data_IF_337046979234
#
_entry.id   IF_337046979234
#
_cell.length_a   1.000
_cell.length_b   1.000
_cell.length_c   1.000
_cell.angle_alpha   90.00
_cell.angle_beta   90.00
_cell.angle_gamma   90.00
#
_symmetry.space_group_name_H-M   'P 1'
#
loop_
_entity.id
_entity.type
_entity.pdbx_description
1 polymer ?
#
# COMPACT_ATOMS: atom_id res chain seq x y z
N UNK A 1 -0.75 -6.25 4.62
CA UNK A 1 -0.94 -4.93 4.64
C UNK A 1 -0.09 -4.59 5.29
N UNK A 2 0.36 -3.25 5.29
CA UNK A 2 1.71 -2.48 5.43
C UNK A 2 1.05 -1.08 5.71
N UNK A 3 1.90 -0.18 6.22
CA UNK A 3 1.67 1.20 6.35
C UNK A 3 3.08 1.87 6.12
N UNK A 4 3.07 2.78 5.30
CA UNK A 4 4.24 3.65 5.22
C UNK A 4 4.37 5.30 5.78
N UNK A 5 4.68 5.37 6.46
CA UNK A 5 4.88 6.96 6.44
C UNK A 5 5.79 8.18 5.47
N UNK A 6 4.82 9.02 5.01
CA UNK A 6 5.09 9.80 3.87
C UNK A 6 5.31 11.42 4.25
N UNK A 7 6.88 11.69 4.90
CA UNK A 7 6.86 13.01 5.01
C UNK A 7 5.82 14.34 4.27
N UNK A 8 5.41 14.92 5.02
CA UNK A 8 4.33 16.30 4.20
C UNK A 8 5.71 17.25 3.91
N UNK A 9 4.98 18.63 3.49
CA UNK A 9 5.85 19.25 2.59
C UNK A 9 4.61 20.55 1.77
N UNK A 10 5.41 21.60 2.07
CA UNK A 10 4.34 22.67 1.23
C UNK A 10 5.07 23.19 -0.13
N UNK A 11 6.75 22.96 0.52
CA UNK A 11 7.13 23.18 -0.69
C UNK A 11 8.72 22.16 -1.21
N UNK A 12 8.78 22.07 -1.99
CA UNK A 12 10.47 21.59 -2.21
C UNK A 12 11.62 21.64 -0.83
N UNK A 13 12.15 20.82 -0.44
CA UNK A 13 13.34 20.88 0.87
C UNK A 13 14.35 21.18 -0.16
N UNK A 14 15.34 21.64 0.52
CA UNK A 14 16.34 22.67 0.81
C UNK A 14 17.25 21.37 -0.25
N UNK A 15 17.32 20.15 -0.39
CA UNK A 15 18.14 19.13 -1.45
C UNK A 15 17.79 19.68 -2.42
N UNK A 16 16.42 20.19 -2.90
CA UNK A 16 16.14 20.32 -4.19
C UNK A 16 16.20 21.70 -4.47
N UNK A 17 15.90 22.79 -3.27
CA UNK A 17 16.19 24.64 -3.56
C UNK A 17 17.39 24.78 -3.73
N UNK A 18 17.95 24.11 -3.24
CA UNK A 18 19.77 24.84 -2.35
C UNK A 18 20.06 25.32 -1.18
N UNK A 19 18.70 25.77 -0.83
CA UNK A 19 18.43 26.78 0.33
C UNK A 19 17.88 26.22 1.64
N UNK A 20 18.72 26.90 2.82
CA UNK A 20 18.51 26.45 4.22
C UNK A 20 17.78 27.28 4.72
N UNK A 21 17.36 28.46 4.01
CA UNK A 21 16.95 29.62 4.68
C UNK A 21 15.48 29.54 5.41
N UNK A 22 15.42 28.64 4.96
CA UNK A 22 13.31 28.31 5.42
C UNK A 22 13.08 27.55 5.18
N UNK A 23 12.73 27.06 6.88
CA UNK A 23 12.22 25.12 7.15
C UNK A 23 10.97 25.47 6.89
N UNK A 24 10.09 25.62 5.90
CA UNK A 24 8.84 26.19 5.67
C UNK A 24 8.18 24.97 5.66
N UNK A 25 8.71 23.73 5.81
CA UNK A 25 7.91 22.46 5.93
C UNK A 25 7.97 21.66 7.68
N UNK A 26 8.52 22.89 7.99
CA UNK A 26 8.30 22.41 10.16
C UNK A 26 7.04 22.50 10.40
N UNK A 27 6.57 21.32 11.27
CA UNK A 27 5.31 20.52 11.89
C UNK A 27 4.85 20.64 10.92
N UNK A 28 4.69 20.10 9.52
CA UNK A 28 3.85 19.63 8.39
C UNK A 28 3.28 18.26 8.55
N UNK A 29 3.92 17.65 9.25
CA UNK A 29 3.55 15.98 10.05
C UNK A 29 4.13 15.19 8.66
N UNK A 30 3.12 14.22 8.65
CA UNK A 30 3.15 12.71 7.69
C UNK A 30 1.98 12.36 7.16
N UNK A 31 1.60 11.55 5.84
CA UNK A 31 1.05 11.02 5.34
C UNK A 31 1.39 9.44 5.16
N UNK A 32 0.07 8.93 5.83
CA UNK A 32 0.42 7.61 5.67
C UNK A 32 -0.58 6.72 4.95
N UNK A 33 0.59 6.13 3.80
CA UNK A 33 0.57 5.25 2.59
C UNK A 33 -0.26 4.06 3.51
N UNK A 34 -1.31 3.82 3.07
CA UNK A 34 -1.62 2.13 3.50
C UNK A 34 -1.61 1.25 2.48
N UNK A 35 -0.86 0.06 2.18
CA UNK A 35 -1.07 -0.54 1.30
C UNK A 35 -1.37 -2.01 1.36
N UNK A 36 -2.52 -2.66 0.64
CA UNK A 36 -2.46 -3.95 0.88
C UNK A 36 -2.27 -4.36 -0.46
N UNK A 37 -1.43 -5.53 -0.42
CA UNK A 37 -1.12 -6.86 -1.43
C UNK A 37 -1.93 -7.67 -1.91
N UNK A 38 -2.21 -7.92 -3.17
CA UNK A 38 -2.55 -9.78 -3.07
C UNK A 38 -1.19 -10.62 -3.44
N UNK A 39 -0.85 -11.84 -2.80
CA UNK A 39 0.29 -12.25 -2.54
C UNK A 39 0.23 -12.81 -3.59
N UNK A 40 -0.07 -13.49 -4.41
CA UNK A 40 -0.49 -14.21 -5.40
C UNK A 40 -0.20 -13.52 -6.83
N UNK A 41 -1.05 -12.53 -7.16
CA UNK A 41 -1.13 -11.90 -8.32
C UNK A 41 -0.07 -10.81 -8.40
N UNK A 42 -0.04 -10.08 -7.45
CA UNK A 42 0.79 -8.88 -6.81
C UNK A 42 -0.42 -7.45 -7.17
N UNK A 43 -1.38 -7.48 -7.29
CA UNK A 43 -2.26 -6.56 -7.92
C UNK A 43 -2.13 -5.56 -5.92
N UNK A 44 -2.15 -4.27 -5.92
CA UNK A 44 -2.22 -3.71 -5.11
C UNK A 44 -3.25 -2.74 -4.77
N UNK A 45 -3.75 -2.02 -3.75
CA UNK A 45 -4.68 -1.36 -3.60
C UNK A 45 -4.20 -0.22 -2.47
N UNK A 46 -4.32 0.83 -2.86
CA UNK A 46 -3.56 1.98 -1.64
C UNK A 46 -4.29 3.34 -1.52
N UNK A 47 -4.19 3.79 -0.27
CA UNK A 47 -4.86 4.79 0.39
C UNK A 47 -4.20 5.48 0.77
N UNK A 48 -4.24 6.99 0.57
CA UNK A 48 -3.32 7.84 1.86
C UNK A 48 -4.33 8.73 2.73
N UNK A 49 -3.91 8.38 4.03
CA UNK A 49 -4.68 9.27 4.83
C UNK A 49 -3.67 10.23 5.67
N UNK A 50 -4.18 10.52 6.49
CA UNK A 50 -3.43 11.94 7.36
C UNK A 50 -2.98 10.80 8.68
N UNK A 51 -3.79 9.94 8.83
CA UNK A 51 -3.10 9.10 10.47
C UNK A 51 -2.92 7.61 10.08
N UNK A 52 -2.48 7.19 11.19
CA UNK A 52 -2.58 5.56 11.26
C UNK A 52 -3.46 5.38 12.60
N UNK A 53 -5.03 4.29 12.67
CA UNK A 53 -5.03 3.87 13.46
C UNK A 53 -6.03 2.66 13.13
N UNK A 54 -6.78 1.93 14.21
CA UNK A 54 -7.03 0.89 13.83
C UNK A 54 -8.35 0.97 13.13
N UNK A 55 -9.38 2.30 13.17
CA UNK A 55 -10.65 2.38 12.05
C UNK A 55 -10.24 2.46 10.52
N UNK A 56 -8.96 3.40 10.38
CA UNK A 56 -8.79 3.92 9.02
C UNK A 56 -8.07 2.41 8.68
N UNK A 57 -7.10 1.62 9.29
CA UNK A 57 -6.84 0.09 8.65
C UNK A 57 -8.26 -0.64 8.72
N UNK A 58 -8.74 -0.80 9.16
CA UNK A 58 -10.20 -1.42 9.06
C UNK A 58 -10.87 -1.15 7.68
N UNK A 59 -11.09 0.24 8.06
CA UNK A 59 -11.84 0.41 6.86
C UNK A 59 -11.00 0.58 5.33
N UNK A 60 -9.76 0.46 4.72
CA UNK A 60 -8.77 0.43 4.20
C UNK A 60 -8.56 -1.04 3.83
N UNK A 61 -8.79 -1.93 4.73
CA UNK A 61 -8.72 -3.41 4.43
C UNK A 61 -10.39 -3.69 3.59
N UNK A 62 -11.44 -3.40 4.36
CA UNK A 62 -12.41 -3.33 3.73
C UNK A 62 -12.72 -3.23 2.48
N UNK A 63 -12.44 -1.49 2.49
CA UNK A 63 -12.23 -1.37 0.36
C UNK A 63 -11.44 -2.05 -0.25
N UNK A 64 -10.51 -2.80 0.17
CA UNK A 64 -9.66 -3.22 -0.39
C UNK A 64 -9.88 -4.73 -0.90
N UNK A 65 -10.37 -5.46 0.40
CA UNK A 65 -10.94 -6.71 0.03
C UNK A 65 -12.66 -6.34 -1.47
N UNK A 66 -13.33 -5.53 -1.14
CA UNK A 66 -14.39 -5.22 -2.09
C UNK A 66 -13.16 -4.95 -3.46
N UNK A 67 -12.45 -3.98 -3.67
CA UNK A 67 -11.80 -3.64 -4.92
C UNK A 67 -11.21 -5.21 -5.33
N UNK A 68 -10.62 -6.24 -5.14
CA UNK A 68 -9.92 -7.14 -5.11
C UNK A 68 -11.05 -8.42 -5.51
N UNK A 69 -12.69 -8.11 -5.01
CA UNK A 69 -13.44 -9.11 -4.98
C UNK A 69 -13.74 -8.32 -7.09
N UNK A 70 -14.54 -6.98 -7.25
CA UNK A 70 -14.75 -6.62 -7.91
C UNK A 70 -13.85 -6.46 -9.27
N UNK A 71 -12.39 -6.75 -9.45
CA UNK A 71 -11.42 -7.26 -10.17
C UNK A 71 -11.57 -9.02 -10.47
N UNK A 72 -12.39 -9.98 -10.12
CA UNK A 72 -12.32 -10.99 -9.87
C UNK A 72 -11.70 -12.14 -8.94
N UNK A 73 -11.09 -11.86 -7.68
CA UNK A 73 -10.24 -12.33 -6.89
C UNK A 73 -11.15 -13.02 -6.14
N UNK A 74 -11.06 -14.23 -5.78
CA UNK A 74 -10.96 -14.86 -4.59
C UNK A 74 -10.88 -14.19 -3.20
N UNK A 75 -12.05 -14.33 -2.26
CA UNK A 75 -11.77 -13.95 -0.73
C UNK A 75 -10.07 -14.49 -0.04
N UNK A 76 -9.31 -13.25 0.26
CA UNK A 76 -8.31 -14.14 0.84
C UNK A 76 -8.66 -15.26 2.22
N UNK A 77 -7.65 -15.83 1.86
CA UNK A 77 -7.82 -16.81 2.99
C UNK A 77 -7.16 -16.49 4.23
N UNK A 78 -6.30 -15.68 4.11
CA UNK A 78 -5.53 -15.07 5.50
C UNK A 78 -5.35 -13.51 5.38
N UNK A 79 -5.11 -11.95 6.17
CA UNK A 79 -4.76 -11.25 5.98
C UNK A 79 -3.11 -11.49 6.89
N UNK A 80 -2.46 -10.71 5.88
CA UNK A 80 -0.85 -10.83 7.07
C UNK A 80 -0.58 -9.08 7.20
N UNK A 81 -0.11 -9.06 8.49
CA UNK A 81 0.17 -7.72 8.96
C UNK A 81 1.62 -8.11 9.69
N UNK A 82 2.31 -7.03 10.18
CA UNK A 82 3.24 -6.65 11.25
C UNK A 82 2.35 -6.68 12.57
N UNK A 83 3.22 -6.48 13.86
CA UNK A 83 2.54 -6.75 15.37
C UNK A 83 2.28 -5.46 15.55
N UNK A 84 2.05 -4.44 14.91
CA UNK A 84 1.69 -3.45 15.36
C UNK A 84 0.27 -3.24 16.29
N UNK A 85 -0.19 -2.67 17.15
CA UNK A 85 -0.95 -2.48 17.76
C UNK A 85 -2.18 -1.62 17.70
N UNK A 86 -2.24 -1.14 16.32
CA UNK A 86 -3.26 -0.86 15.49
C UNK A 86 -3.99 -2.05 15.34
N UNK A 87 -3.43 -2.82 14.71
CA UNK A 87 -4.05 -4.78 14.05
C UNK A 87 -4.43 -5.25 15.18
N UNK A 88 -3.04 -5.49 15.99
CA UNK A 88 -3.59 -6.75 17.20
C UNK A 88 -4.94 -6.39 18.42
N UNK A 89 -4.61 -4.58 18.37
CA UNK A 89 -6.43 -4.88 19.44
C UNK A 89 -7.10 -4.16 18.45
N UNK A 90 -6.81 -3.49 17.51
CA UNK A 90 -7.87 -2.93 16.41
C UNK A 90 -9.61 -3.70 16.68
N UNK A 91 -10.71 -3.60 17.39
CA UNK A 91 -11.86 -3.97 17.38
C UNK A 91 -12.52 -4.33 15.91
N UNK A 92 -12.63 -3.54 14.93
CA UNK A 92 -13.10 -2.90 14.02
C UNK A 92 -12.12 -4.09 12.73
N UNK A 93 -10.85 -4.16 12.79
CA UNK A 93 -9.95 -4.96 12.41
C UNK A 93 -10.54 -6.16 12.10
N UNK A 94 -10.13 -6.75 13.58
CA UNK A 94 -10.72 -8.27 13.90
C UNK A 94 -11.68 -8.52 13.70
N UNK A 95 -12.82 -7.82 13.90
CA UNK A 95 -14.13 -8.28 13.24
C UNK A 95 -15.04 -8.56 12.05
N UNK A 96 -14.10 -7.55 11.24
CA UNK A 96 -13.69 -7.74 9.79
C UNK A 96 -13.48 -8.94 9.07
N UNK A 97 -12.38 -9.13 9.81
CA UNK A 97 -11.32 -10.48 9.22
C UNK A 97 -12.51 -11.72 9.96
N UNK A 98 -13.20 -11.74 11.57
CA UNK A 98 -14.19 -12.71 11.64
C UNK A 98 -15.06 -12.80 10.85
N UNK A 99 -15.80 -12.04 10.86
CA UNK A 99 -17.02 -11.79 9.43
C UNK A 99 -16.73 -12.62 8.29
N UNK A 100 -15.53 -11.98 7.90
CA UNK A 100 -15.03 -12.28 6.79
C UNK A 100 -14.99 -14.01 6.61
N UNK A 101 -14.80 -14.55 7.66
CA UNK A 101 -13.67 -15.92 7.41
C UNK A 101 -12.23 -16.10 7.13
N UNK A 102 -11.29 -14.68 7.78
CA UNK A 102 -10.14 -14.55 6.55
C UNK A 102 -9.13 -14.94 8.34
N UNK A 103 -8.30 -15.45 8.30
CA UNK A 103 -7.30 -15.93 9.55
C UNK A 103 -6.07 -14.51 9.38
N UNK A 104 -6.08 -13.82 10.30
CA UNK A 104 -5.05 -13.09 10.62
C UNK A 104 -3.42 -13.47 11.25
N UNK A 105 -2.57 -13.07 10.26
CA UNK A 105 -1.34 -13.69 10.29
C UNK A 105 -0.73 -12.54 11.24
N UNK A 106 -0.02 -12.57 11.51
CA UNK A 106 1.06 -11.91 12.58
C UNK A 106 2.31 -12.18 12.00
N UNK A 107 3.65 -11.38 11.47
CA UNK A 107 4.58 -11.53 11.18
C UNK A 107 5.53 -12.18 12.34
N UNK A 108 6.42 -13.13 12.72
CA UNK A 108 6.76 -13.10 13.45
C UNK A 108 8.13 -12.66 13.96
N UNK A 109 8.16 -12.50 15.00
CA UNK A 109 9.23 -11.20 15.65
C UNK A 109 10.59 -11.80 15.34
N UNK A 110 11.68 -10.92 14.20
CA UNK A 110 12.86 -10.99 13.63
C UNK A 110 12.94 -12.16 12.65
N UNK A 111 11.56 -11.68 11.95
CA UNK A 111 11.63 -12.35 10.78
C UNK A 111 11.23 -12.06 9.46
N UNK A 112 11.78 -10.69 8.95
CA UNK A 112 11.55 -9.94 8.04
C UNK A 112 11.06 -10.57 6.69
N UNK A 113 11.43 -11.58 6.40
CA UNK A 113 10.69 -12.29 4.85
C UNK A 113 9.64 -12.58 5.00
N UNK A 114 9.20 -12.59 5.77
CA UNK A 114 7.34 -13.04 5.97
C UNK A 114 6.61 -12.00 4.67
N UNK A 115 7.36 -10.77 5.47
CA UNK A 115 6.90 -9.21 4.59
C UNK A 115 7.20 -8.05 3.70
N UNK A 116 7.92 -9.55 3.26
CA UNK A 116 8.71 -9.06 2.16
C UNK A 116 8.61 -8.44 0.45
N UNK A 117 7.06 -8.98 0.44
CA UNK A 117 6.53 -8.68 -0.77
C UNK A 117 6.04 -7.51 -0.70
N UNK A 118 5.37 -7.09 0.27
CA UNK A 118 4.67 -5.55 0.48
C UNK A 118 5.68 -4.34 0.96
N UNK A 119 6.51 -5.07 1.44
CA UNK A 119 8.30 -3.59 1.62
C UNK A 119 8.84 -4.02 0.91
N UNK A 120 8.89 -4.50 -0.89
CA UNK A 120 9.23 -4.21 -2.10
C UNK A 120 8.58 -3.25 -2.59
N UNK A 121 7.26 -3.79 -2.60
CA UNK A 121 6.09 -3.17 -3.26
C UNK A 121 6.10 -1.49 -2.75
N UNK A 122 6.45 -1.21 -1.38
CA UNK A 122 6.26 -0.17 -1.08
C UNK A 122 7.49 0.87 -0.92
N UNK A 123 8.81 0.00 -1.17
CA UNK A 123 9.66 0.46 -2.16
C UNK A 123 9.46 1.23 -3.56
N UNK A 124 9.08 0.10 -4.33
CA UNK A 124 8.89 0.95 -5.59
C UNK A 124 7.78 1.87 -5.81
N UNK A 125 6.89 1.74 -4.73
CA UNK A 125 6.01 3.20 -4.37
C UNK A 125 6.65 4.08 -3.95
N UNK A 126 7.74 4.29 -3.29
CA UNK A 126 8.81 5.36 -3.00
C UNK A 126 9.83 5.83 -4.15
N UNK A 127 10.08 5.03 -4.95
CA UNK A 127 11.47 4.91 -5.84
C UNK A 127 10.51 5.38 -6.83
N UNK A 128 9.55 5.09 -7.46
CA UNK A 128 8.84 5.24 -8.94
C UNK A 128 7.40 5.98 -8.59
N UNK A 129 7.07 6.52 -7.53
CA UNK A 129 5.99 7.77 -7.09
C UNK A 129 6.53 8.29 -6.63
N UNK A 130 6.31 8.50 -4.84
CA UNK A 130 7.19 9.20 -4.22
C UNK A 130 8.31 10.45 -4.39
N UNK A 131 9.02 10.09 -5.21
CA UNK A 131 10.52 10.54 -4.56
C UNK A 131 11.37 10.24 -6.43
N UNK A 132 9.84 10.22 -7.14
CA UNK A 132 10.49 9.64 -8.59
C UNK A 132 10.80 11.16 -9.69
N UNK A 133 10.01 12.06 -8.81
CA UNK A 133 10.88 13.55 -9.63
C UNK A 133 9.90 14.24 -8.12
N UNK A 134 10.95 16.20 -8.21
CA UNK A 134 10.50 17.16 -7.21
C UNK A 134 9.12 17.28 -7.23
N UNK A 135 8.63 16.85 -6.66
CA UNK A 135 7.10 17.80 -6.60
C UNK A 135 6.75 18.88 -5.82
N UNK A 136 5.96 19.71 -5.80
CA UNK A 136 5.33 21.37 -5.44
C UNK A 136 5.23 21.25 -4.17
N UNK A 137 4.46 20.18 -3.70
CA UNK A 137 3.99 19.97 -2.54
C UNK A 137 2.90 18.70 -2.43
N UNK A 138 3.24 18.27 -1.16
CA UNK A 138 2.32 16.84 -0.70
C UNK A 138 1.00 16.62 -1.61
N UNK A 139 0.18 17.41 -1.57
CA UNK A 139 -1.19 17.78 -2.59
C UNK A 139 -0.84 17.81 -3.77
N UNK A 140 0.07 17.91 -4.25
CA UNK A 140 0.30 17.68 -5.95
C UNK A 140 0.90 16.02 -5.96
N UNK A 141 1.63 15.28 -5.12
CA UNK A 141 2.14 14.36 -4.61
C UNK A 141 0.80 12.90 -4.67
N UNK A 142 0.52 13.53 -3.44
CA UNK A 142 -0.93 12.52 -3.35
C UNK A 142 -2.36 12.58 -4.42
N UNK A 143 -2.33 13.61 -5.39
CA UNK A 143 -3.18 13.54 -6.71
C UNK A 143 -2.57 12.65 -7.70
N UNK A 144 -1.58 12.11 -8.03
CA UNK A 144 -1.23 10.89 -8.43
C UNK A 144 -1.14 9.85 -8.26
N UNK A 145 -1.16 9.36 -7.04
CA UNK A 145 -1.31 8.27 -6.29
C UNK A 145 -2.38 7.42 -7.29
N UNK A 146 -3.64 7.20 -7.25
CA UNK A 146 -4.48 6.73 -7.81
C UNK A 146 -3.87 6.16 -9.80
N UNK A 147 -3.60 7.20 -10.10
CA UNK A 147 -2.62 7.37 -11.52
C UNK A 147 -1.89 6.05 -11.53
N UNK A 148 -0.54 6.35 -10.71
CA UNK A 148 -0.08 5.32 -10.71
C UNK A 148 0.16 3.86 -9.91
N UNK A 149 -0.81 3.69 -9.30
CA UNK A 149 -1.44 2.38 -8.88
C UNK A 149 -1.99 1.86 -10.13
N UNK A 150 -2.86 2.50 -10.87
CA UNK A 150 -3.47 1.95 -12.13
C UNK A 150 -2.73 1.52 -13.18
N UNK A 151 -1.34 2.45 -13.44
CA UNK A 151 0.05 1.61 -14.05
C UNK A 151 0.49 0.82 -13.44
N UNK A 152 0.91 0.93 -12.37
CA UNK A 152 1.07 -0.24 -11.53
C UNK A 152 0.71 -2.20 -11.43
N UNK A 153 -0.71 -1.87 -11.43
CA UNK A 153 -1.20 -2.70 -11.56
C UNK A 153 -1.47 -3.38 -13.20
N UNK A 154 -1.95 -2.41 -13.72
CA UNK A 154 -2.18 -2.67 -15.52
C UNK A 154 -1.19 -2.70 -16.24
N UNK A 155 0.21 -2.18 -15.96
CA UNK A 155 1.22 -1.98 -17.31
C UNK A 155 2.40 -2.10 -17.02
N UNK A 156 2.75 -2.23 -15.63
CA UNK A 156 4.39 -2.25 -15.20
C UNK A 156 4.40 -3.53 -14.94
N UNK A 157 5.15 -3.66 -15.92
CA UNK A 157 6.20 -5.11 -15.97
C UNK A 157 6.59 -5.09 -14.22
N UNK A 158 6.72 -6.79 -14.24
CA UNK A 158 7.07 -7.30 -12.75
C UNK A 158 7.54 -8.40 -13.05
N UNK A 159 9.28 -8.83 -12.45
CA UNK A 159 10.08 -9.49 -13.10
C UNK A 159 9.54 -11.11 -12.24
N UNK A 160 9.16 -10.83 -10.70
CA UNK A 160 8.46 -12.38 -10.38
C UNK A 160 7.42 -12.61 -10.56
N UNK A 161 6.83 -12.32 -11.99
CA UNK A 161 5.69 -13.05 -12.23
C UNK A 161 5.92 -13.00 -14.28
N UNK A 162 6.98 -13.02 -14.53
CA UNK A 162 7.59 -13.13 -16.49
C UNK A 162 7.60 -12.03 -16.81
N UNK A 163 7.65 -10.84 -16.26
CA UNK A 163 7.63 -9.11 -16.68
C UNK A 163 6.26 -8.91 -17.12
N UNK A 164 5.21 -9.45 -16.93
CA UNK A 164 3.65 -9.33 -16.86
C UNK A 164 3.67 -7.93 -15.91
N UNK A 165 2.48 -7.51 -16.22
CA UNK A 165 1.52 -6.62 -14.92
C UNK A 165 0.68 -7.35 -13.87
N UNK A 166 0.59 -6.66 -12.67
CA UNK A 166 0.06 -7.64 -11.81
C UNK A 166 -1.14 -8.07 -11.83
N UNK A 167 -2.36 -7.36 -12.96
CA UNK A 167 -3.53 -7.76 -13.42
C UNK A 167 -3.32 -9.24 -14.69
N UNK A 168 -2.67 -9.24 -15.01
CA UNK A 168 -2.33 -10.79 -15.86
C UNK A 168 -2.89 -12.06 -15.13
N UNK A 169 -2.56 -11.65 -13.97
CA UNK A 169 -2.61 -12.94 -12.97
C UNK A 169 -4.00 -13.16 -12.33
N UNK A 170 -4.91 -12.28 -12.57
CA UNK A 170 -6.05 -12.12 -12.17
C UNK A 170 -6.85 -13.17 -12.58
N UNK A 171 -7.01 -12.89 -13.93
CA UNK A 171 -7.73 -13.99 -14.69
C UNK A 171 -7.60 -15.31 -15.02
N UNK A 172 -6.24 -15.96 -14.56
CA UNK A 172 -4.98 -16.82 -13.84
C UNK A 172 -6.04 -17.39 -13.38
N UNK A 173 -6.65 -17.27 -12.40
CA UNK A 173 -7.55 -17.74 -11.17
C UNK A 173 -8.76 -18.74 -11.14
N UNK A 174 -9.38 -18.18 -12.92
CA UNK A 174 -10.59 -18.20 -12.85
C UNK A 174 -10.63 -19.26 -14.08
N UNK A 175 -10.07 -19.79 -14.03
CA UNK A 175 -9.74 -21.09 -15.03
C UNK A 175 -9.88 -21.03 -16.42
N UNK A 176 -9.62 -20.25 -17.04
CA UNK A 176 -10.34 -19.60 -18.48
C UNK A 176 -9.32 -19.47 -19.55
N UNK A 177 -8.11 -20.59 -19.49
CA UNK A 177 -7.18 -21.05 -20.23
C UNK A 177 -6.69 -22.17 -20.35
N UNK A 178 -7.96 -23.37 -21.15
CA UNK A 178 -7.22 -24.61 -21.75
C UNK A 178 -7.49 -24.06 -22.72
#
# INVERSE_FOLDING_TARGET
MDVKKLGRFHVPGHRVTGSRAYDRNRGVGYDYLHCVLDDHSRVAYVELHPREDAETNAGTLERALRFFAELGLNPPEAVMTDNALVYVRGRRFNQLLTNAGIRHIRTPIYTPRWNGKVERFIRTLQDEWAYSRTWPNSSARARTLQSFIRYYNRRRPHSSIGDRPPISRVHNLCGQYS
#
